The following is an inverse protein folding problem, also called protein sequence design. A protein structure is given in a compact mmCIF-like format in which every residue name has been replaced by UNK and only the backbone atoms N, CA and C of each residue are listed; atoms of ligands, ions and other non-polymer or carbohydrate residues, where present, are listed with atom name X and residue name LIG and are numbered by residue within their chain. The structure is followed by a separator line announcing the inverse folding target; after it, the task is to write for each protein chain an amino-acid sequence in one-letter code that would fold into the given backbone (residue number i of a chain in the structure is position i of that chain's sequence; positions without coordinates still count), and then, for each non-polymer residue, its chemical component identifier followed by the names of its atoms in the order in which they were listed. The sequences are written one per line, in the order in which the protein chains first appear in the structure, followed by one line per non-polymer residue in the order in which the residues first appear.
data_IF_251262872280
#
_entry.id   IF_251262872280
#
_cell.length_a   1.000
_cell.length_b   1.000
_cell.length_c   1.000
_cell.angle_alpha   90.00
_cell.angle_beta   90.00
_cell.angle_gamma   90.00
#
_symmetry.space_group_name_H-M   'P 1'
#
loop_
_entity.id
_entity.type
_entity.pdbx_description
1 polymer ?
#
# COMPACT_ATOMS: atom_id res chain seq x y z
N UNK A 1 14.45 -21.03 3.22
CA UNK A 1 14.24 -20.14 4.35
C UNK A 1 14.32 -18.36 3.65
N UNK A 2 13.30 -17.75 3.64
CA UNK A 2 13.42 -16.48 3.24
C UNK A 2 13.31 -15.40 4.35
N UNK A 3 14.68 -14.68 4.48
CA UNK A 3 14.90 -14.12 5.78
C UNK A 3 14.45 -12.22 5.47
N UNK A 4 13.60 -11.50 4.54
CA UNK A 4 13.04 -10.83 4.83
C UNK A 4 11.79 -10.69 5.54
N UNK A 5 11.85 -9.77 6.29
CA UNK A 5 10.33 -9.65 7.55
C UNK A 5 9.28 -9.47 6.97
N UNK A 6 8.36 -9.95 6.84
CA UNK A 6 6.15 -10.00 6.23
C UNK A 6 5.75 -9.22 7.64
N UNK A 7 5.21 -7.71 7.42
CA UNK A 7 4.14 -7.57 8.37
C UNK A 7 2.76 -8.62 7.35
N UNK A 8 1.82 -9.16 7.86
CA UNK A 8 0.94 -9.65 7.22
C UNK A 8 -0.51 -8.99 7.94
N UNK A 9 -1.45 -8.06 7.66
CA UNK A 9 -2.01 -7.11 8.04
C UNK A 9 -3.39 -8.05 7.85
N UNK A 10 -4.41 -8.90 9.24
CA UNK A 10 -5.19 -9.51 8.69
C UNK A 10 -6.71 -8.73 9.29
N UNK A 11 -7.99 -8.99 9.21
CA UNK A 11 -8.88 -8.89 9.86
C UNK A 11 -10.16 -9.69 9.57
N UNK A 12 -11.44 -9.83 9.33
CA UNK A 12 -12.43 -10.47 9.74
C UNK A 12 -12.71 -11.36 8.25
N UNK A 13 -11.57 -11.39 7.84
CA UNK A 13 -11.94 -12.02 6.17
C UNK A 13 -11.02 -13.43 5.97
N UNK A 14 -10.95 -14.41 6.92
CA UNK A 14 -10.58 -15.57 6.42
C UNK A 14 -10.25 -16.51 5.27
N UNK A 15 -11.32 -16.42 4.26
CA UNK A 15 -10.85 -17.22 3.09
C UNK A 15 -10.05 -16.60 2.13
N UNK A 16 -9.84 -14.99 2.48
CA UNK A 16 -8.75 -14.37 1.82
C UNK A 16 -7.08 -14.46 2.34
N UNK A 17 -7.66 -14.56 3.86
CA UNK A 17 -6.10 -14.44 4.61
C UNK A 17 -5.73 -15.68 4.18
N UNK A 18 -6.66 -16.76 4.17
CA UNK A 18 -5.94 -18.31 3.94
C UNK A 18 -5.30 -18.27 2.49
N UNK A 19 -5.57 -17.72 1.81
CA UNK A 19 -4.96 -17.70 0.54
C UNK A 19 -3.75 -17.04 0.69
N UNK A 20 -3.44 -15.98 1.13
CA UNK A 20 -2.61 -14.72 0.86
C UNK A 20 -1.68 -16.15 2.24
N UNK A 21 -1.80 -16.05 3.43
CA UNK A 21 -1.06 -17.17 3.91
C UNK A 21 -0.37 -18.58 3.52
N UNK A 22 -1.08 -19.17 2.58
CA UNK A 22 -0.62 -20.12 2.47
C UNK A 22 0.77 -19.65 1.11
N UNK A 23 0.72 -18.70 0.55
CA UNK A 23 2.17 -18.08 -0.16
C UNK A 23 3.04 -17.52 0.83
N UNK A 24 2.59 -17.23 1.96
CA UNK A 24 3.75 -16.98 2.90
C UNK A 24 4.21 -18.43 3.46
N UNK A 25 3.20 -19.02 3.85
CA UNK A 25 3.91 -20.34 4.11
C UNK A 25 4.73 -21.27 2.96
N UNK A 26 4.26 -20.90 1.95
CA UNK A 26 5.50 -21.48 0.96
C UNK A 26 7.16 -21.01 1.09
N UNK A 27 7.27 -19.91 1.40
CA UNK A 27 8.76 -19.92 1.32
C UNK A 27 9.58 -19.37 2.43
N UNK A 28 8.08 -19.94 3.61
CA UNK A 28 8.77 -20.27 4.98
C UNK A 28 9.78 -18.97 5.66
N UNK A 29 9.19 -17.40 6.00
CA UNK A 29 9.76 -16.64 6.32
C UNK A 29 10.46 -16.89 7.20
N UNK A 30 11.61 -16.45 8.20
CA UNK A 30 12.70 -16.50 9.03
C UNK A 30 11.50 -15.83 10.58
N UNK A 31 10.89 -15.19 9.95
CA UNK A 31 10.32 -13.77 10.91
C UNK A 31 8.85 -13.12 10.34
N UNK A 32 7.80 -13.55 10.73
CA UNK A 32 6.43 -12.94 10.35
C UNK A 32 5.96 -12.37 11.64
N UNK A 33 5.50 -11.25 11.49
CA UNK A 33 4.51 -10.58 12.08
C UNK A 33 3.59 -10.44 11.75
N UNK A 34 2.22 -10.43 12.38
CA UNK A 34 0.91 -10.70 12.30
C UNK A 34 0.27 -9.43 13.27
N UNK A 35 -0.62 -8.84 12.57
CA UNK A 35 -1.32 -7.28 13.18
C UNK A 35 -2.91 -7.77 12.98
N UNK A 36 -3.83 -7.82 13.86
CA UNK A 36 -5.11 -7.41 13.52
C UNK A 36 -5.89 -6.74 14.35
N UNK A 37 -6.46 -5.82 13.74
CA UNK A 37 -7.59 -4.99 14.23
C UNK A 37 -8.31 -6.16 15.52
N UNK A 38 -9.52 -5.64 15.82
CA UNK A 38 -10.87 -5.86 16.71
C UNK A 38 -11.87 -5.91 16.19
N UNK A 39 -12.66 -7.10 16.11
CA UNK A 39 -14.09 -7.19 15.00
C UNK A 39 -14.83 -5.48 15.65
N UNK A 40 -15.88 -5.38 14.43
CA UNK A 40 -16.39 -4.22 15.22
C UNK A 40 -17.79 -4.83 16.15
N UNK A 41 -18.18 -3.34 17.41
CA UNK A 41 -18.42 -3.28 17.90
C UNK A 41 -20.51 -4.03 17.16
N UNK A 42 -21.11 -4.43 17.18
CA UNK A 42 -21.96 -4.75 17.14
C UNK A 42 -22.83 -5.68 16.01
N UNK A 43 -21.14 -6.37 15.68
CA UNK A 43 -21.47 -7.61 14.22
C UNK A 43 -20.49 -8.55 14.99
N UNK A 44 -21.58 -9.49 15.44
CA UNK A 44 -21.25 -11.04 16.31
C UNK A 44 -20.95 -11.53 15.13
N UNK A 45 -21.40 -11.55 14.03
CA UNK A 45 -20.65 -12.13 12.93
C UNK A 45 -19.11 -12.36 12.19
N UNK A 46 -18.58 -10.90 12.91
CA UNK A 46 -17.29 -10.34 12.54
C UNK A 46 -15.84 -11.10 13.71
N UNK A 47 -16.67 -11.40 14.80
CA UNK A 47 -15.89 -12.07 15.66
C UNK A 47 -15.64 -13.25 15.66
N UNK A 48 -16.02 -14.21 15.24
CA UNK A 48 -16.07 -15.50 15.05
C UNK A 48 -15.26 -15.31 13.01
N UNK A 49 -15.33 -14.29 12.46
CA UNK A 49 -14.69 -14.88 11.18
C UNK A 49 -13.29 -14.02 11.54
N UNK A 50 -13.22 -12.79 12.50
CA UNK A 50 -11.73 -12.92 12.89
C UNK A 50 -11.04 -13.77 13.76
N UNK A 51 -11.86 -14.75 14.42
CA UNK A 51 -10.98 -15.71 15.55
C UNK A 51 -10.74 -16.99 14.32
N UNK A 52 -11.46 -16.88 13.37
CA UNK A 52 -11.34 -17.82 12.41
C UNK A 52 -9.84 -17.69 11.43
N UNK A 53 -9.22 -16.04 11.28
CA UNK A 53 -8.20 -15.11 10.49
C UNK A 53 -7.17 -15.64 11.14
N UNK A 54 -7.67 -14.96 12.64
CA UNK A 54 -6.31 -15.14 13.66
C UNK A 54 -5.65 -16.68 13.36
N UNK A 55 -6.65 -18.07 13.12
CA UNK A 55 -6.12 -19.23 13.82
C UNK A 55 -5.62 -19.67 12.46
N UNK A 56 -5.40 -19.29 11.44
CA UNK A 56 -4.93 -19.64 10.14
C UNK A 56 -3.82 -19.22 10.16
N UNK A 57 -3.46 -17.47 10.65
CA UNK A 57 -1.97 -17.58 10.80
C UNK A 57 -1.04 -18.31 11.91
N UNK A 58 -1.79 -18.86 12.81
CA UNK A 58 -0.86 -19.70 14.01
C UNK A 58 -0.87 -21.03 13.42
N UNK A 59 -1.16 -21.47 12.11
CA UNK A 59 -0.87 -22.70 11.24
C UNK A 59 0.74 -22.31 10.77
N UNK A 60 1.71 -22.01 11.73
CA UNK A 60 2.88 -21.44 11.30
C UNK A 60 3.96 -23.35 11.33
N UNK A 61 3.97 -24.16 10.58
CA UNK A 61 4.38 -25.23 10.66
C UNK A 61 6.23 -25.59 10.46
N UNK A 62 6.87 -23.80 10.19
CA UNK A 62 8.49 -23.48 9.54
C UNK A 62 9.11 -23.13 11.28
N UNK A 63 10.28 -23.50 11.24
CA UNK A 63 11.29 -22.00 11.91
C UNK A 63 10.91 -20.80 11.48
N UNK A 64 10.14 -19.98 12.60
CA UNK A 64 10.08 -18.71 12.48
C UNK A 64 9.71 -18.03 13.46
N UNK A 65 10.24 -16.89 13.88
CA UNK A 65 10.19 -16.20 14.94
C UNK A 65 8.54 -15.50 14.51
N UNK A 66 7.79 -15.90 15.44
CA UNK A 66 5.94 -15.06 15.08
C UNK A 66 5.97 -14.02 15.58
N UNK A 67 5.14 -12.69 15.62
CA UNK A 67 5.22 -11.93 16.60
C UNK A 67 3.81 -11.35 16.24
N UNK A 68 2.71 -11.42 17.48
CA UNK A 68 1.43 -10.58 17.10
C UNK A 68 1.13 -9.66 17.86
N UNK A 69 0.10 -8.80 16.91
CA UNK A 69 0.07 -7.20 17.19
C UNK A 69 -1.95 -7.19 17.46
N UNK A 70 -2.75 -7.88 17.99
CA UNK A 70 -4.23 -8.37 18.50
C UNK A 70 -4.67 -7.11 19.12
N UNK A 71 -5.42 -6.44 18.83
CA UNK A 71 -6.57 -5.22 19.39
C UNK A 71 -7.81 -6.02 19.94
N UNK A 72 -7.89 -5.43 21.53
CA UNK A 72 -8.99 -5.18 21.79
C UNK A 72 -10.02 -4.57 21.73
N UNK A 73 -9.68 -3.55 20.40
CA UNK A 73 -10.77 -2.47 20.27
C UNK A 73 -10.76 -2.32 18.81
N UNK A 74 -11.96 -2.63 18.29
CA UNK A 74 -11.56 -1.75 16.50
C UNK A 74 -11.00 -0.59 16.65
N UNK A 75 -9.98 -0.11 15.94
CA UNK A 75 -9.66 1.40 15.96
C UNK A 75 -9.91 1.54 14.36
N UNK A 76 -10.24 0.81 13.25
CA UNK A 76 -10.52 1.25 12.20
C UNK A 76 -8.95 1.47 10.91
N UNK A 77 -9.72 0.90 9.98
CA UNK A 77 -8.46 0.92 8.72
C UNK A 77 -7.18 2.02 8.87
N UNK A 78 -7.58 3.55 9.09
CA UNK A 78 -6.80 4.10 9.15
C UNK A 78 -5.47 4.11 10.32
N UNK A 79 -6.21 4.06 11.58
CA UNK A 79 -5.24 3.55 12.75
C UNK A 79 -4.94 2.44 13.03
N UNK A 80 -5.61 1.14 12.80
CA UNK A 80 -4.94 -0.05 13.06
C UNK A 80 -3.85 -0.67 11.88
N UNK A 81 -4.11 -0.25 10.31
CA UNK A 81 -2.90 -0.19 9.43
C UNK A 81 -1.79 0.52 9.93
N UNK A 82 -2.02 1.93 10.37
CA UNK A 82 -0.56 2.42 10.22
C UNK A 82 0.45 2.24 11.76
N UNK A 83 -0.55 2.01 13.03
CA UNK A 83 0.06 1.69 13.68
C UNK A 83 0.92 -0.02 14.00
N UNK A 84 0.13 -0.50 13.49
CA UNK A 84 0.90 -1.96 12.83
C UNK A 84 2.18 -1.83 12.12
N UNK A 85 2.30 -1.12 10.83
CA UNK A 85 3.36 -0.84 10.58
C UNK A 85 4.80 0.33 10.86
N UNK A 86 3.82 1.31 12.09
CA UNK A 86 4.96 1.42 13.13
C UNK A 86 5.26 0.61 14.27
N UNK A 87 5.03 -0.25 14.54
CA UNK A 87 5.14 -1.75 15.58
C UNK A 87 6.37 -2.46 15.23
N UNK A 88 5.93 -2.86 13.50
CA UNK A 88 6.89 -3.80 12.79
C UNK A 88 7.99 -2.55 12.41
N UNK A 89 7.86 -1.58 12.07
CA UNK A 89 9.35 -0.83 11.96
C UNK A 89 9.93 -0.60 13.17
N UNK A 90 9.60 -0.62 14.19
CA UNK A 90 10.33 -0.66 15.76
C UNK A 90 11.68 -1.76 15.61
N UNK A 91 10.85 -2.94 15.02
CA UNK A 91 12.01 -4.01 14.96
C UNK A 91 12.44 -4.49 13.80
N UNK A 92 12.12 -3.83 12.90
CA UNK A 92 12.63 -3.91 11.44
C UNK A 92 13.25 -2.95 10.59
N UNK A 93 14.48 -3.17 10.29
CA UNK A 93 15.28 -2.02 9.37
C UNK A 93 14.24 -2.03 7.78
N UNK A 94 13.73 -2.80 7.47
CA UNK A 94 12.88 -3.29 6.08
C UNK A 94 12.34 -4.48 6.30
N UNK A 95 11.69 -4.62 5.29
CA UNK A 95 10.29 -5.58 5.09
C UNK A 95 9.02 -5.20 4.28
N UNK A 96 8.67 -6.66 3.86
CA UNK A 96 7.42 -6.65 2.97
C UNK A 96 5.82 -6.57 4.08
N UNK A 97 5.11 -5.83 3.23
CA UNK A 97 3.59 -5.51 3.99
C UNK A 97 2.75 -6.45 2.93
N UNK A 98 1.81 -7.30 3.85
CA UNK A 98 0.78 -7.78 3.00
C UNK A 98 -0.86 -7.43 3.70
N UNK A 99 -1.60 -7.62 3.09
CA UNK A 99 -2.56 -7.53 3.43
C UNK A 99 -3.49 -8.73 2.99
N UNK A 100 -4.43 -9.56 4.00
CA UNK A 100 -5.42 -9.96 3.86
C UNK A 100 -6.37 -10.41 2.62
N UNK A 101 -6.01 -9.60 1.61
CA UNK A 101 -6.53 -9.76 0.26
C UNK A 101 -5.40 -9.22 -0.67
N UNK A 102 -4.25 -9.42 -0.74
CA UNK A 102 -3.17 -9.12 -1.21
C UNK A 102 -2.31 -10.37 -1.66
N UNK A 103 -2.98 -10.88 -2.63
CA UNK A 103 -2.10 -12.52 -2.98
C UNK A 103 -0.78 -11.76 -3.78
N UNK A 104 0.13 -12.43 -3.23
CA UNK A 104 1.46 -11.91 -3.58
C UNK A 104 1.52 -13.63 -4.78
N UNK A 105 2.16 -13.10 -5.96
CA UNK A 105 2.64 -14.28 -6.57
C UNK A 105 4.26 -14.63 -6.17
N UNK A 106 4.45 -16.13 -6.15
CA UNK A 106 5.58 -16.49 -5.72
C UNK A 106 7.15 -15.68 -5.89
N UNK A 107 7.33 -15.31 -7.01
CA UNK A 107 8.12 -14.46 -7.59
C UNK A 107 8.36 -12.79 -6.98
N UNK A 108 7.25 -12.48 -5.93
CA UNK A 108 7.14 -10.91 -5.79
C UNK A 108 8.21 -11.16 -4.31
N UNK A 109 8.19 -12.29 -3.55
CA UNK A 109 9.24 -12.38 -2.80
C UNK A 109 10.57 -11.78 -3.23
N UNK A 110 11.61 -12.62 -3.92
CA UNK A 110 12.45 -12.62 -4.27
C UNK A 110 12.73 -11.34 -5.06
N UNK A 111 11.66 -10.52 -5.49
CA UNK A 111 11.98 -9.24 -5.95
C UNK A 111 11.86 -8.03 -4.73
N UNK A 112 11.32 -8.19 -4.10
CA UNK A 112 11.60 -7.70 -2.76
C UNK A 112 12.50 -7.58 -2.25
N UNK A 113 12.76 -8.81 -2.10
CA UNK A 113 14.65 -9.27 -0.92
C UNK A 113 15.59 -8.55 -1.39
N UNK A 114 15.51 -8.56 -2.77
CA UNK A 114 16.66 -7.99 -3.92
C UNK A 114 16.66 -6.39 -3.92
N UNK A 115 15.56 -5.99 -4.06
CA UNK A 115 15.51 -4.43 -4.21
C UNK A 115 15.77 -4.25 -3.01
N UNK A 116 14.83 -4.45 -1.51
CA UNK A 116 15.19 -3.99 -0.60
C UNK A 116 16.90 -3.86 0.03
N UNK A 117 17.55 -5.25 -0.39
CA UNK A 117 19.05 -5.11 -0.43
C UNK A 117 19.72 -3.83 -1.35
N UNK A 118 19.20 -3.97 -2.39
CA UNK A 118 20.04 -2.75 -3.22
C UNK A 118 19.97 -1.36 -2.84
N UNK A 119 18.74 -1.11 -2.68
CA UNK A 119 18.39 0.02 -2.59
C UNK A 119 18.25 0.34 -0.63
N UNK A 120 18.81 -0.29 0.04
CA UNK A 120 18.54 0.02 1.17
C UNK A 120 19.66 1.42 1.92
N UNK A 121 20.67 1.97 1.34
CA UNK A 121 20.95 3.15 1.72
C UNK A 121 20.74 4.61 0.47
N UNK A 122 19.95 3.83 -0.43
CA UNK A 122 19.43 5.22 -1.40
C UNK A 122 17.97 5.60 -0.94
N UNK A 123 18.78 7.16 -0.40
CA UNK A 123 17.57 7.90 0.14
C UNK A 123 16.66 7.94 -1.13
N UNK A 124 16.51 8.34 -2.46
CA UNK A 124 16.11 8.58 -3.55
C UNK A 124 15.01 7.44 -3.51
N UNK A 125 14.75 6.04 -3.06
CA UNK A 125 13.87 5.25 -3.01
C UNK A 125 13.31 5.38 -1.47
N UNK A 126 11.83 5.16 -1.61
CA UNK A 126 10.73 5.08 -0.83
C UNK A 126 10.10 3.77 -0.79
N UNK A 127 9.87 3.05 -2.10
CA UNK A 127 8.29 2.20 -1.76
C UNK A 127 8.70 1.47 -3.14
N UNK A 128 8.72 -0.08 -2.76
CA UNK A 128 8.80 -1.08 -3.52
C UNK A 128 7.15 -1.57 -3.49
N UNK A 129 6.57 -1.21 -4.80
CA UNK A 129 5.07 -1.82 -5.04
C UNK A 129 5.21 -3.07 -6.08
N UNK A 130 4.21 -3.83 -5.31
CA UNK A 130 3.79 -5.33 -5.85
C UNK A 130 2.77 -5.08 -7.40
N UNK A 131 2.27 -3.50 -7.46
CA UNK A 131 1.50 -3.72 -8.54
C UNK A 131 1.71 -3.57 -9.88
N UNK A 132 1.51 -3.34 -10.65
CA UNK A 132 1.42 -3.09 -12.43
C UNK A 132 -0.01 -2.62 -12.90
N UNK A 133 -0.24 -1.76 -13.35
CA UNK A 133 -1.56 -1.60 -13.79
C UNK A 133 -1.28 -1.04 -14.94
N UNK A 134 0.06 -0.72 -15.60
CA UNK A 134 0.29 -0.09 -16.80
C UNK A 134 1.85 -0.72 -17.60
N UNK A 135 1.62 -1.90 -17.56
CA UNK A 135 2.99 -2.61 -18.33
C UNK A 135 3.47 -1.91 -19.37
N UNK A 136 2.55 -1.89 -20.22
CA UNK A 136 3.13 -1.20 -21.66
C UNK A 136 4.09 0.01 -21.32
N UNK A 137 3.95 0.85 -19.95
CA UNK A 137 4.64 2.23 -19.73
C UNK A 137 6.33 1.83 -19.12
N UNK A 138 6.82 0.56 -19.22
CA UNK A 138 7.93 0.23 -18.64
C UNK A 138 8.43 -0.67 -20.12
N UNK A 139 9.94 -0.03 -20.25
CA UNK A 139 11.13 -1.12 -21.59
C UNK A 139 10.98 -2.80 -20.68
N UNK A 140 10.42 -3.34 -22.41
CA UNK A 140 10.50 -4.80 -22.35
C UNK A 140 12.08 -5.56 -21.77
N UNK A 141 12.79 -4.70 -21.57
CA UNK A 141 13.86 -5.00 -21.31
C UNK A 141 14.07 -4.84 -19.38
N UNK A 142 13.44 -4.19 -18.80
CA UNK A 142 13.61 -4.04 -17.43
C UNK A 142 12.79 -4.53 -16.60
N UNK A 143 13.05 -5.38 -15.67
CA UNK A 143 12.00 -5.52 -14.67
C UNK A 143 11.15 -4.88 -13.89
N UNK A 144 11.60 -3.55 -13.88
CA UNK A 144 11.28 -2.54 -12.99
C UNK A 144 11.84 -1.62 -13.60
N UNK A 145 10.49 -0.04 -13.10
CA UNK A 145 11.15 1.27 -13.68
C UNK A 145 10.77 2.83 -12.34
N UNK A 146 11.11 3.46 -12.01
CA UNK A 146 10.68 4.25 -11.15
C UNK A 146 9.55 4.96 -11.36
N UNK A 147 8.42 5.83 -10.40
CA UNK A 147 7.77 6.22 -10.70
C UNK A 147 7.41 7.27 -9.60
N UNK A 148 6.89 8.39 -9.19
CA UNK A 148 6.17 8.94 -8.04
C UNK A 148 4.70 8.52 -7.50
N UNK A 149 3.88 7.22 -8.08
CA UNK A 149 2.83 6.83 -7.56
C UNK A 149 3.37 5.49 -6.74
N UNK A 150 2.18 5.45 -5.86
CA UNK A 150 2.70 4.34 -4.50
C UNK A 150 1.41 3.63 -4.67
N UNK A 151 1.70 2.46 -4.97
CA UNK A 151 0.09 1.33 -4.88
C UNK A 151 1.26 0.38 -3.72
N UNK A 152 -0.07 0.33 -2.74
CA UNK A 152 0.14 -0.33 -1.71
C UNK A 152 -0.76 -1.93 -1.49
N UNK A 153 -1.31 -2.38 -2.61
CA UNK A 153 -1.37 -3.98 -2.53
C UNK A 153 -0.05 -4.97 -2.40
N UNK A 154 0.67 -5.02 -1.41
CA UNK A 154 1.71 -5.85 -1.84
C UNK A 154 2.82 -4.91 -1.73
N UNK A 155 3.52 -4.63 -0.82
CA UNK A 155 4.81 -3.62 -1.19
C UNK A 155 5.87 -4.15 0.29
N UNK A 156 6.98 -3.31 -0.06
CA UNK A 156 8.07 -3.33 1.05
C UNK A 156 8.63 -1.97 0.87
N UNK A 157 8.87 -1.48 2.67
CA UNK A 157 9.65 -0.10 2.44
C UNK A 157 11.12 -0.79 4.00
N UNK A 158 11.53 0.50 3.98
CA UNK A 158 12.47 0.77 4.90
C UNK A 158 12.03 1.28 6.17
N UNK A 159 12.66 1.51 7.38
CA UNK A 159 12.53 2.43 8.63
C UNK A 159 12.55 3.56 8.50
N UNK A 160 13.86 3.42 7.67
CA UNK A 160 14.37 5.05 7.37
C UNK A 160 12.98 5.89 6.59
N UNK A 161 12.14 4.93 5.70
CA UNK A 161 11.34 5.90 5.11
C UNK A 161 9.98 6.04 5.66
N UNK A 162 9.36 4.96 6.45
CA UNK A 162 8.49 4.89 7.47
C UNK A 162 8.36 5.83 8.63
N UNK A 163 9.54 6.31 9.25
CA UNK A 163 9.93 7.05 10.25
C UNK A 163 9.33 8.55 9.83
N UNK A 164 9.29 9.01 8.74
CA UNK A 164 8.95 10.18 8.01
C UNK A 164 6.87 10.21 8.53
N UNK A 165 6.31 9.27 8.18
CA UNK A 165 5.14 8.82 8.06
C UNK A 165 3.80 9.68 9.34
N UNK A 166 3.19 9.90 9.40
CA UNK A 166 2.48 10.73 10.15
C UNK A 166 1.06 10.82 9.50
N UNK A 167 -0.43 10.70 10.42
CA UNK A 167 -1.45 10.46 9.90
C UNK A 167 -2.41 11.14 9.91
N UNK A 168 -1.69 12.77 10.70
CA UNK A 168 -2.54 14.31 10.30
C UNK A 168 -1.58 14.67 9.29
N UNK A 169 -0.38 14.37 8.67
CA UNK A 169 -0.12 14.66 7.26
C UNK A 169 0.76 16.49 7.71
N UNK A 170 0.95 16.71 8.44
CA UNK A 170 1.09 18.19 8.87
C UNK A 170 1.58 19.34 7.82
N UNK A 171 2.07 19.10 6.80
CA UNK A 171 2.88 19.34 5.51
C UNK A 171 1.44 20.18 5.16
N UNK A 172 0.53 19.27 4.88
CA UNK A 172 -0.76 19.72 3.84
C UNK A 172 -1.19 20.96 5.03
N UNK A 173 -1.52 20.99 6.70
CA UNK A 173 -2.13 22.08 6.71
C UNK A 173 -1.03 23.17 6.98
N UNK A 174 0.23 23.21 6.38
CA UNK A 174 1.25 24.48 6.67
C UNK A 174 1.14 24.63 5.31
N UNK A 175 0.60 23.99 4.48
CA UNK A 175 0.95 24.44 2.99
C UNK A 175 -0.27 24.51 1.97
N UNK A 176 -1.39 23.94 2.22
CA UNK A 176 -2.88 24.01 1.48
C UNK A 176 -3.32 25.24 1.09
N UNK A 177 -3.04 26.85 1.81
CA UNK A 177 -2.97 28.07 1.25
C UNK A 177 -1.91 28.73 0.13
N UNK A 178 -0.85 28.01 0.12
CA UNK A 178 0.42 28.33 -0.25
C UNK A 178 0.55 27.80 -1.95
N UNK A 179 0.17 28.37 -3.23
CA UNK A 179 0.17 28.35 -4.69
C UNK A 179 0.84 27.61 -4.81
N UNK A 180 2.74 28.04 -4.48
CA UNK A 180 3.68 27.49 -4.93
C UNK A 180 3.91 26.52 -4.14
N UNK A 181 3.78 25.92 -2.68
CA UNK A 181 3.91 24.89 -2.04
C UNK A 181 3.29 23.99 -2.98
N UNK A 182 1.88 24.04 -3.40
CA UNK A 182 0.72 23.46 -4.05
C UNK A 182 1.07 22.62 -5.62
N UNK A 183 1.66 23.68 -6.39
CA UNK A 183 2.21 23.40 -7.52
C UNK A 183 3.46 22.42 -7.52
N UNK A 184 4.47 22.21 -6.14
CA UNK A 184 5.40 21.21 -6.57
C UNK A 184 4.99 20.28 -5.48
N UNK A 185 4.11 20.39 -4.91
CA UNK A 185 3.33 18.99 -3.86
C UNK A 185 2.54 18.14 -5.33
N UNK A 186 1.93 18.87 -6.33
CA UNK A 186 0.78 18.20 -7.31
C UNK A 186 1.46 18.00 -8.65
N UNK A 187 1.78 17.13 -9.72
CA UNK A 187 2.83 17.69 -10.49
C UNK A 187 1.57 17.57 -11.67
N UNK A 188 0.26 17.51 -11.58
CA UNK A 188 -1.00 18.29 -12.64
C UNK A 188 -2.07 18.59 -12.12
N UNK A 189 -2.36 19.43 -12.66
CA UNK A 189 -3.90 20.44 -12.26
C UNK A 189 -4.97 18.65 -12.17
N UNK A 190 -4.58 17.64 -12.78
CA UNK A 190 -6.14 16.46 -11.96
C UNK A 190 -5.93 16.41 -11.02
N UNK A 191 -4.13 15.73 -10.60
CA UNK A 191 -3.81 15.51 -9.87
C UNK A 191 -4.24 16.63 -8.54
N UNK A 192 -4.20 17.71 -8.83
CA UNK A 192 -4.29 19.29 -7.46
C UNK A 192 -5.69 18.73 -7.32
N UNK A 193 -6.42 18.76 -8.54
CA UNK A 193 -8.21 19.04 -8.43
C UNK A 193 -8.61 17.75 -7.46
N UNK A 194 -8.31 16.59 -7.70
CA UNK A 194 -8.71 14.92 -7.17
C UNK A 194 -8.36 15.28 -5.55
N UNK A 195 -6.70 15.64 -5.39
CA UNK A 195 -6.70 15.16 -4.06
C UNK A 195 -6.71 16.45 -3.35
N UNK A 196 -6.70 17.40 -3.71
CA UNK A 196 -7.00 18.53 -2.70
C UNK A 196 -8.01 18.21 -1.63
N UNK A 197 -9.46 17.97 -2.41
CA UNK A 197 -10.46 17.69 -1.55
C UNK A 197 -10.05 15.96 -0.91
N UNK A 198 -9.79 15.39 -1.32
CA UNK A 198 -9.33 13.83 -0.94
C UNK A 198 -8.69 13.66 0.41
N UNK A 199 -7.27 14.91 0.15
CA UNK A 199 -6.40 14.87 1.65
C UNK A 199 -7.63 15.21 2.85
N UNK A 200 -8.06 16.48 2.50
CA UNK A 200 -9.22 16.94 3.27
C UNK A 200 -10.33 16.56 4.17
N UNK A 201 -10.59 15.31 3.09
CA UNK A 201 -11.57 14.70 3.78
C UNK A 201 -11.19 13.33 4.41
N UNK A 202 -10.17 13.03 3.75
CA UNK A 202 -9.32 12.12 4.73
C UNK A 202 -8.51 12.29 5.88
N UNK A 203 -8.59 13.42 6.27
CA UNK A 203 -7.55 13.81 7.44
C UNK A 203 -8.36 14.39 8.74
N UNK A 204 -10.00 14.82 8.37
CA UNK A 204 -11.39 14.77 8.88
C UNK A 204 -12.31 13.77 9.05
N UNK A 205 -11.96 12.73 8.82
CA UNK A 205 -12.75 11.19 8.81
C UNK A 205 -13.90 11.91 8.12
N UNK A 206 -14.03 12.85 7.07
CA UNK A 206 -15.16 12.62 6.36
C UNK A 206 -15.75 11.92 5.40
N UNK A 207 -17.19 11.11 5.37
CA UNK A 207 -17.60 10.48 4.43
C UNK A 207 -17.36 9.30 4.78
N UNK A 208 -17.04 8.69 6.00
CA UNK A 208 -16.51 7.75 6.40
C UNK A 208 -15.09 7.20 5.64
N UNK A 209 -14.43 8.05 5.19
CA UNK A 209 -12.84 7.63 4.71
C UNK A 209 -12.02 7.35 6.03
N UNK A 210 -11.90 6.11 6.16
CA UNK A 210 -10.60 5.97 6.70
C UNK A 210 -9.36 5.32 6.10
N UNK A 211 -8.98 5.91 5.48
CA UNK A 211 -7.89 5.88 4.73
C UNK A 211 -6.59 6.27 5.34
N UNK A 212 -4.77 5.81 5.27
CA UNK A 212 -3.73 6.15 5.22
C UNK A 212 -2.71 6.18 4.12
N UNK A 213 -3.07 5.34 3.56
CA UNK A 213 -2.26 5.49 2.15
C UNK A 213 -2.30 6.82 1.53
N UNK A 214 -3.13 7.66 1.66
CA UNK A 214 -2.88 9.09 0.92
C UNK A 214 -1.54 10.04 1.48
N UNK A 215 -1.74 10.01 2.94
CA UNK A 215 -0.87 10.59 3.73
C UNK A 215 0.57 9.68 3.38
N UNK A 216 0.84 8.46 3.34
CA UNK A 216 2.08 8.00 2.64
C UNK A 216 2.22 8.05 1.67
N UNK A 217 1.70 7.97 0.70
CA UNK A 217 1.90 8.76 -0.50
C UNK A 217 2.34 10.36 -1.01
N UNK A 218 1.96 10.87 -0.37
CA UNK A 218 2.60 12.68 -0.27
C UNK A 218 3.32 12.92 0.83
N UNK A 219 3.40 11.79 1.77
CA UNK A 219 4.84 11.83 2.61
C UNK A 219 6.26 11.46 1.54
N UNK A 220 5.78 10.86 0.58
CA UNK A 220 6.61 10.19 -0.08
C UNK A 220 7.50 11.32 -1.24
N UNK A 221 6.34 12.13 -1.57
CA UNK A 221 6.68 12.99 -2.30
C UNK A 221 6.89 14.00 -1.41
N UNK A 222 6.82 14.46 -0.50
CA UNK A 222 7.56 15.75 0.21
C UNK A 222 9.16 15.68 0.57
N UNK A 223 9.33 14.02 0.40
CA UNK A 223 10.84 13.54 0.63
C UNK A 223 11.51 13.45 -0.54
N UNK A 224 11.07 13.79 -1.60
CA UNK A 224 11.48 13.45 -3.28
C UNK A 224 11.63 12.19 -3.63
N UNK A 225 10.75 10.97 -2.72
CA UNK A 225 11.10 9.58 -3.20
C UNK A 225 10.56 9.21 -4.06
N UNK A 226 10.74 8.29 -4.88
CA UNK A 226 10.73 7.25 -6.03
C UNK A 226 10.07 6.17 -5.38
N UNK A 227 9.19 5.30 -6.06
CA UNK A 227 8.33 3.88 -5.80
C UNK A 227 9.22 3.47 -6.90
N UNK A 228 9.46 2.04 -6.50
CA UNK A 228 9.61 0.97 -7.92
C UNK A 228 8.80 0.22 -8.21
N UNK A 229 8.23 0.60 -9.44
CA UNK A 229 6.99 -0.13 -10.31
C UNK A 229 7.29 -1.08 -10.47
N UNK A 230 6.91 -2.42 -10.81
CA UNK A 230 7.15 -3.52 -11.44
C UNK A 230 6.65 -3.56 -12.87
N UNK A 231 7.58 -4.50 -13.97
CA UNK A 231 7.06 -4.43 -15.50
C UNK A 231 5.89 -5.38 -15.08
N UNK A 232 5.34 -6.19 -13.92
CA UNK A 232 4.42 -6.82 -14.10
C UNK A 232 3.58 -6.74 -13.28
N UNK A 233 2.15 -7.38 -13.03
CA UNK A 233 1.66 -7.10 -11.70
C UNK A 233 2.28 -8.35 -10.89
N UNK A 234 2.81 -8.23 -9.71
CA UNK A 234 2.79 -9.17 -9.29
C UNK A 234 2.07 -9.53 -8.01
N UNK A 235 0.94 -8.75 -7.44
CA UNK A 235 0.16 -8.88 -6.42
C UNK A 235 -1.03 -8.91 -7.07
N UNK A 236 -2.42 -9.67 -6.75
CA UNK A 236 -3.47 -9.66 -7.10
C UNK A 236 -4.53 -9.27 -5.53
N UNK A 237 -5.22 -7.97 -6.11
CA UNK A 237 -6.31 -8.01 -4.64
C UNK A 237 -7.53 -8.81 -5.14
N UNK A 238 -7.70 -10.17 -4.30
CA UNK A 238 -8.48 -10.75 -3.90
C UNK A 238 -9.81 -10.92 -3.18
N UNK A 239 -9.99 -8.74 -2.48
CA UNK A 239 -10.89 -8.76 -2.07
C UNK A 239 -11.89 -8.10 -2.37
N UNK A 240 -11.23 -7.46 -3.48
CA UNK A 240 -12.50 -6.65 -4.68
C UNK A 240 -13.44 -7.87 -4.94
N UNK A 241 -14.73 -8.00 -4.28
CA UNK A 241 -15.52 -8.60 -4.00
C UNK A 241 -16.27 -9.79 -3.37
N UNK A 242 -15.30 -9.64 -2.17
CA UNK A 242 -15.48 -10.06 -1.08
C UNK A 242 -16.34 -9.52 0.01
N UNK A 243 -17.37 -10.56 1.12
CA UNK A 243 -17.92 -10.41 1.84
C UNK A 243 -17.28 -9.64 3.37
N UNK A 244 -17.31 -8.48 3.42
CA UNK A 244 -16.54 -7.54 4.63
C UNK A 244 -15.33 -6.90 3.61
N UNK A 245 -15.52 -6.30 2.69
CA UNK A 245 -14.92 -5.47 1.92
C UNK A 245 -14.87 -3.67 2.62
N UNK A 246 -13.95 -3.67 2.71
CA UNK A 246 -13.86 -2.06 4.11
C UNK A 246 -14.48 -1.53 2.78
N UNK A 247 -13.87 -1.30 1.35
CA UNK A 247 -13.92 0.20 0.58
C UNK A 247 -14.79 -0.36 -0.76
N UNK A 248 -14.53 -1.55 -0.55
CA UNK A 248 -15.05 -2.21 -2.34
C UNK A 248 -16.20 -3.56 -2.04
N UNK A 249 -17.46 -2.57 -1.94
CA UNK A 249 -18.57 -3.05 -1.79
C UNK A 249 -19.37 -3.45 -3.54
N UNK A 250 -18.88 -2.68 -4.55
CA UNK A 250 -19.61 -2.83 -5.80
C UNK A 250 -18.81 -3.62 -6.85
N UNK A 251 -19.07 -4.28 -7.54
CA UNK A 251 -18.27 -5.30 -8.58
C UNK A 251 -17.48 -4.40 -9.44
N UNK A 252 -16.13 -4.33 -9.26
CA UNK A 252 -15.10 -3.29 -9.88
C UNK A 252 -14.51 -4.30 -11.07
N UNK A 253 -14.91 -4.98 -11.81
CA UNK A 253 -14.44 -5.91 -12.29
C UNK A 253 -12.96 -5.48 -13.27
N UNK A 254 -12.91 -4.25 -13.77
CA UNK A 254 -12.04 -3.46 -13.80
C UNK A 254 -10.24 -2.80 -13.24
N UNK A 255 -11.00 -3.69 -12.10
CA UNK A 255 -9.98 -3.42 -10.88
C UNK A 255 -9.27 -4.23 -10.31
N UNK A 256 -9.69 -6.03 -10.82
CA UNK A 256 -8.82 -6.82 -10.64
C UNK A 256 -7.77 -7.22 -11.96
N UNK A 257 -6.49 -7.39 -11.41
CA UNK A 257 -5.64 -7.17 -12.27
C UNK A 257 -4.64 -9.01 -11.69
N UNK A 258 -4.87 -9.75 -12.41
CA UNK A 258 -3.74 -11.21 -12.11
C UNK A 258 -2.45 -10.98 -12.05
N UNK A 259 -1.92 -11.38 -10.88
CA UNK A 259 -0.80 -11.70 -11.06
C UNK A 259 0.00 -12.14 -11.81
N UNK A 260 1.63 -11.90 -12.19
CA UNK A 260 2.32 -12.75 -13.27
C UNK A 260 3.64 -13.01 -12.94
N UNK A 261 3.93 -14.13 -12.82
CA UNK A 261 5.91 -14.08 -12.59
C UNK A 261 6.89 -13.18 -13.38
N UNK A 262 7.89 -12.54 -12.64
CA UNK A 262 8.70 -11.86 -13.12
C UNK A 262 10.08 -12.51 -13.30
N UNK A 263 10.40 -12.31 -14.37
CA UNK A 263 12.04 -13.14 -14.58
C UNK A 263 13.21 -12.92 -13.75
N UNK A 264 13.78 -13.64 -13.27
CA UNK A 264 15.02 -13.44 -12.76
C UNK A 264 16.01 -14.07 -13.50
N UNK A 265 17.49 -13.26 -13.34
CA UNK A 265 17.79 -12.37 -12.15
C UNK A 265 16.83 -11.06 -12.61
N UNK A 266 16.76 -10.10 -11.83
CA UNK A 266 15.89 -8.52 -12.73
C UNK A 266 17.10 -7.93 -13.25
N UNK A 267 16.41 -7.25 -13.93
CA UNK A 267 17.00 -6.46 -15.31
C UNK A 267 16.44 -4.89 -14.34
N UNK A 268 17.96 -4.19 -13.96
CA UNK A 268 17.67 -3.03 -13.01
C UNK A 268 17.70 -1.71 -14.54
N UNK A 269 16.92 -0.77 -14.27
CA UNK A 269 17.78 0.74 -14.97
C UNK A 269 18.96 1.31 -14.56
N UNK A 270 19.42 1.79 -15.17
CA UNK A 270 20.89 2.37 -15.40
C UNK A 270 21.07 3.45 -14.18
N UNK A 271 19.58 4.61 -14.09
CA UNK A 271 19.51 5.68 -13.87
C UNK A 271 18.26 5.50 -12.77
N UNK A 272 18.28 6.36 -11.39
CA UNK A 272 17.29 6.45 -11.06
C UNK A 272 16.84 7.47 -11.56
N UNK A 273 15.73 7.33 -12.69
CA UNK A 273 15.41 8.78 -13.19
C UNK A 273 13.63 8.18 -13.06
N UNK A 274 12.88 8.96 -12.67
CA UNK A 274 11.21 9.16 -12.67
C UNK A 274 10.79 9.42 -14.14
N UNK A 275 10.13 7.76 -14.43
CA UNK A 275 9.46 7.72 -15.53
C UNK A 275 7.36 8.55 -15.59
N UNK A 276 7.87 9.57 -16.42
CA UNK A 276 6.74 10.64 -16.70
C UNK A 276 5.52 9.62 -17.13
N UNK A 277 5.44 8.74 -18.09
CA UNK A 277 4.86 8.16 -18.82
C UNK A 277 3.80 7.49 -17.95
N UNK A 278 4.65 6.52 -16.64
CA UNK A 278 3.56 6.01 -15.88
C UNK A 278 3.04 6.83 -14.86
N UNK A 279 3.38 8.24 -14.60
CA UNK A 279 3.04 8.84 -13.62
C UNK A 279 1.37 9.84 -14.56
N UNK A 280 2.43 10.20 -15.60
CA UNK A 280 1.00 10.79 -16.39
C UNK A 280 -0.67 9.83 -16.60
N UNK A 281 0.03 8.68 -16.83
CA UNK A 281 -0.70 7.34 -17.39
C UNK A 281 -1.52 7.47 -15.96
N UNK A 282 -0.87 6.83 -15.06
CA UNK A 282 -1.77 6.83 -13.47
C UNK A 282 -2.68 7.63 -13.32
N UNK A 283 -2.19 8.89 -13.33
CA UNK A 283 -3.23 10.06 -13.24
C UNK A 283 -4.63 10.15 -13.84
N UNK A 284 -4.15 9.78 -15.11
CA UNK A 284 -5.40 9.70 -15.99
C UNK A 284 -5.90 8.31 -15.59
N UNK A 285 -5.66 7.28 -15.53
CA UNK A 285 -6.50 6.63 -15.96
C UNK A 285 -7.18 6.18 -13.91
N UNK A 286 -6.50 6.60 -12.97
CA UNK A 286 -6.73 6.29 -11.50
C UNK A 286 -7.53 7.53 -10.94
N UNK A 287 -6.97 8.85 -11.12
CA UNK A 287 -7.27 9.79 -10.17
C UNK A 287 -8.25 10.83 -10.69
N UNK A 288 -8.92 10.48 -11.19
CA UNK A 288 -10.31 11.56 -11.51
C UNK A 288 -11.57 11.39 -10.83
N UNK A 289 -12.35 12.16 -11.01
CA UNK A 289 -13.81 12.04 -9.94
C UNK A 289 -14.68 13.77 -10.44
N UNK A 290 -15.29 13.32 -10.96
CA UNK A 290 -16.54 14.18 -11.67
C UNK A 290 -16.92 15.37 -10.23
N UNK A 291 -17.06 14.61 -9.02
CA UNK A 291 -17.73 14.90 -7.76
C UNK A 291 -17.08 16.03 -7.09
N UNK A 292 -15.31 15.32 -7.10
CA UNK A 292 -14.13 15.98 -6.52
C UNK A 292 -14.29 17.63 -7.71
N UNK A 293 -14.26 17.40 -9.00
CA UNK A 293 -14.33 18.26 -9.70
C UNK A 293 -15.23 19.32 -9.58
N UNK A 294 -16.33 19.29 -9.39
CA UNK A 294 -17.37 19.87 -9.45
C UNK A 294 -17.18 20.65 -7.86
N UNK A 295 -16.90 20.18 -7.20
CA UNK A 295 -16.77 20.61 -5.47
C UNK A 295 -15.48 21.54 -5.75
N UNK A 296 -14.09 21.44 -6.49
CA UNK A 296 -13.09 22.16 -6.46
C UNK A 296 -13.70 23.23 -7.30
N UNK A 297 -14.54 23.93 -8.42
CA UNK A 297 -15.01 24.73 -9.37
C UNK A 297 -15.75 25.49 -8.12
N UNK A 298 -16.72 24.63 -7.51
CA UNK A 298 -17.94 25.56 -6.65
C UNK A 298 -17.09 26.40 -5.06
N UNK A 299 -15.90 25.57 -4.99
CA UNK A 299 -15.24 26.31 -3.62
C UNK A 299 -14.26 27.43 -4.16
N UNK A 300 -13.79 27.50 -5.11
CA UNK A 300 -13.15 28.69 -5.76
C UNK A 300 -14.31 29.48 -6.30
N UNK A 301 -15.67 29.59 -6.29
CA UNK A 301 -16.56 30.75 -6.46
C UNK A 301 -16.95 31.17 -5.19
N UNK A 302 -16.80 30.46 -4.14
CA UNK A 302 -17.44 30.84 -2.67
C UNK A 302 -15.80 31.63 -2.03
N UNK A 303 -14.97 31.36 -2.89
CA UNK A 303 -13.66 32.00 -2.12
C UNK A 303 -13.43 33.66 -2.96
#
# INVERSE_FOLDING_TARGET
MYNIPILFLIFCRPDTTEQVFEQIRAIKPARLYVAADAPRAGRPEEAERAAQARAITEKVDWPCEVKTLYREQNLGCKKAVSEAISWFFEQEEYGVILEDDCLPHPSFFPYCEELLLRYKDDQRIGHISGNCFLPQAISPELSYDFCSVTHIWGWATWRRVWKNFSLDFPFWEATKNNPDKRKSLFRTKREEIYFTSFIEDTLADRYGISAWDVQYYFMLRTQNQLSIYPSVNLVTNIGLNSVGATHATRKKEKQFVSSQPIALPLTHPVYVMDNKDINEAAVKGSFFSYKRLARYYLNKLTK
#
